data_IF_734372574530
#
_entry.id   IF_734372574530
#
_cell.length_a   1.000
_cell.length_b   1.000
_cell.length_c   1.000
_cell.angle_alpha   90.00
_cell.angle_beta   90.00
_cell.angle_gamma   90.00
#
_symmetry.space_group_name_H-M   'P 1'
#
loop_
_entity.id
_entity.type
_entity.pdbx_description
1 polymer ?
#
# COMPACT_ATOMS: atom_id res chain seq x y z
N UNK A 1 -16.52 -8.36 -20.64
CA UNK A 1 -15.72 -7.67 -19.92
C UNK A 1 -15.67 -8.16 -18.54
N UNK A 2 -14.73 -8.76 -17.83
CA UNK A 2 -14.87 -9.56 -16.71
C UNK A 2 -14.09 -8.19 -15.63
N UNK A 3 -14.48 -7.52 -15.02
CA UNK A 3 -14.41 -6.76 -14.48
C UNK A 3 -13.59 -7.41 -12.87
N UNK A 4 -12.26 -6.83 -13.23
CA UNK A 4 -11.07 -7.25 -12.38
C UNK A 4 -11.47 -6.80 -11.16
N UNK A 5 -11.69 -7.94 -9.92
CA UNK A 5 -12.24 -7.94 -8.55
C UNK A 5 -10.77 -6.67 -7.92
N UNK A 6 -10.73 -5.76 -7.12
CA UNK A 6 -10.01 -4.89 -6.27
C UNK A 6 -10.25 -5.63 -4.72
N UNK A 7 -9.68 -5.74 -4.06
CA UNK A 7 -9.42 -5.93 -2.70
C UNK A 7 -9.73 -4.52 -2.51
N UNK A 8 -10.63 -4.14 -1.36
CA UNK A 8 -10.42 -2.71 -0.94
C UNK A 8 -10.02 -2.70 0.12
N UNK A 9 -9.04 -2.24 0.74
CA UNK A 9 -8.11 -1.98 2.00
C UNK A 9 -8.12 -0.63 2.47
N UNK A 10 -8.47 -0.47 3.76
CA UNK A 10 -8.19 1.09 4.20
C UNK A 10 -6.29 1.45 4.70
N UNK A 11 -6.19 2.63 4.18
CA UNK A 11 -4.64 3.21 4.43
C UNK A 11 -4.94 3.25 6.06
N UNK A 12 -3.64 3.10 6.65
CA UNK A 12 -3.49 3.15 8.00
C UNK A 12 -2.35 4.58 8.32
N UNK A 13 -2.39 4.88 9.55
CA UNK A 13 -1.38 6.12 9.70
C UNK A 13 0.10 4.98 10.19
N UNK A 14 0.90 5.40 9.31
CA UNK A 14 2.38 5.00 9.51
C UNK A 14 3.01 5.73 10.69
N UNK A 15 3.40 4.91 12.22
CA UNK A 15 3.88 5.53 12.69
C UNK A 15 5.62 5.52 12.77
N UNK A 16 6.43 6.68 13.12
CA UNK A 16 7.54 6.55 13.14
C UNK A 16 8.29 5.42 13.29
N UNK A 17 9.31 5.15 12.98
CA UNK A 17 10.29 3.67 13.52
C UNK A 17 9.77 2.71 13.19
N UNK A 18 8.45 2.25 12.74
CA UNK A 18 7.87 0.73 12.42
C UNK A 18 7.84 0.56 11.11
N UNK A 19 7.44 -0.38 10.46
CA UNK A 19 7.60 -1.03 9.10
C UNK A 19 6.27 -1.25 8.31
N UNK A 20 6.15 -1.18 7.40
CA UNK A 20 4.77 -1.38 6.62
C UNK A 20 4.57 -1.68 5.32
N UNK A 21 4.00 -2.84 4.97
CA UNK A 21 3.56 -3.02 3.26
C UNK A 21 2.91 -1.68 3.26
N UNK A 22 2.79 -0.89 1.88
CA UNK A 22 2.04 -0.28 0.85
C UNK A 22 2.60 -0.20 0.18
N UNK A 23 1.97 1.36 -0.13
CA UNK A 23 1.83 1.73 -1.88
C UNK A 23 2.48 3.23 -2.33
N UNK A 24 3.10 3.64 -2.93
CA UNK A 24 3.25 4.95 -3.16
C UNK A 24 2.08 6.03 -3.76
N UNK A 25 1.04 7.22 -2.46
CA UNK A 25 0.16 7.15 -3.52
C UNK A 25 0.44 8.15 -5.31
N UNK A 26 -0.22 8.02 -5.71
CA UNK A 26 0.15 8.30 -7.38
C UNK A 26 -0.33 9.71 -7.32
N UNK A 27 -1.55 10.62 -6.36
CA UNK A 27 -1.68 11.88 -6.34
C UNK A 27 -0.69 13.07 -5.80
N UNK A 28 -0.19 12.26 -4.65
CA UNK A 28 0.86 13.07 -3.77
C UNK A 28 2.38 12.27 -3.59
N UNK A 29 2.46 11.75 -4.07
CA UNK A 29 3.49 10.77 -4.15
C UNK A 29 3.90 10.30 -2.64
N UNK A 30 3.21 10.58 -1.59
CA UNK A 30 3.40 9.83 -0.37
C UNK A 30 3.48 8.55 0.30
N UNK A 31 3.63 8.14 1.11
CA UNK A 31 3.74 6.71 1.49
C UNK A 31 2.39 6.46 2.18
N UNK A 32 1.65 5.16 1.42
CA UNK A 32 -0.07 5.00 1.74
C UNK A 32 0.32 3.29 2.76
N UNK A 33 0.24 3.37 4.13
CA UNK A 33 0.83 1.84 4.87
C UNK A 33 -0.58 1.06 5.08
N UNK A 34 -0.62 0.02 4.60
CA UNK A 34 -1.89 -0.69 4.31
C UNK A 34 -1.79 -1.94 5.22
N UNK A 35 -0.53 -2.49 5.54
CA UNK A 35 -0.32 -3.98 6.62
C UNK A 35 0.77 -3.43 6.95
N UNK A 36 1.19 -4.24 8.66
CA UNK A 36 2.72 -3.85 9.36
C UNK A 36 3.17 -4.93 8.73
N UNK A 37 5.01 -4.35 8.41
CA UNK A 37 5.65 -5.28 7.96
C UNK A 37 5.98 -5.77 9.36
N UNK A 38 6.21 -7.11 9.42
CA UNK A 38 7.15 -7.57 10.65
C UNK A 38 8.37 -8.42 10.43
N UNK A 39 9.00 -8.02 8.83
CA UNK A 39 10.14 -8.37 8.27
C UNK A 39 11.00 -7.25 8.26
N UNK A 40 10.47 -6.23 8.92
CA UNK A 40 11.79 -4.96 8.59
C UNK A 40 12.41 -4.39 7.34
N UNK A 41 11.49 -4.65 6.40
CA UNK A 41 11.77 -4.28 5.20
C UNK A 41 12.59 -4.92 4.23
N UNK A 42 12.66 -6.43 4.24
CA UNK A 42 12.60 -7.42 3.59
C UNK A 42 11.36 -7.44 3.04
N UNK A 43 11.67 -7.68 1.29
CA UNK A 43 11.13 -7.45 0.11
C UNK A 43 9.05 -8.23 0.29
N UNK A 44 8.19 -7.36 0.28
CA UNK A 44 7.21 -8.66 0.31
C UNK A 44 7.00 -9.45 -0.27
N UNK A 45 6.44 -10.94 0.44
CA UNK A 45 6.24 -11.78 -0.58
C UNK A 45 5.75 -11.82 -1.98
N UNK A 46 6.22 -12.24 -2.86
CA UNK A 46 6.02 -11.93 -4.66
C UNK A 46 4.09 -11.97 -4.55
N UNK A 47 3.89 -10.95 -4.26
CA UNK A 47 1.90 -11.47 -4.74
C UNK A 47 1.99 -11.00 -6.41
N UNK A 48 2.25 -11.40 -7.02
CA UNK A 48 2.25 -11.10 -8.58
C UNK A 48 0.68 -11.55 -9.18
N UNK A 49 0.03 -11.59 -8.53
CA UNK A 49 -1.10 -10.79 -9.01
C UNK A 49 -2.62 -10.53 -7.75
N UNK A 50 -3.42 -9.38 -8.22
CA UNK A 50 -4.17 -8.93 -7.22
C UNK A 50 -4.23 -7.34 -7.54
N UNK A 51 -4.90 -6.71 -7.54
CA UNK A 51 -5.28 -4.85 -6.97
C UNK A 51 -6.05 -5.05 -6.00
N UNK A 52 -5.43 -3.72 -5.52
CA UNK A 52 -5.79 -3.20 -3.92
C UNK A 52 -6.23 -1.73 -4.74
N UNK A 53 -7.68 -1.45 -3.95
CA UNK A 53 -8.51 -0.17 -4.13
C UNK A 53 -7.92 0.22 -2.69
N UNK A 54 -6.75 1.41 -2.60
CA UNK A 54 -7.05 2.08 -1.36
C UNK A 54 -7.28 3.63 -1.78
N UNK A 55 -7.41 4.47 -0.36
CA UNK A 55 -7.20 5.76 -0.29
C UNK A 55 -6.71 6.43 0.66
N UNK A 56 -5.89 7.25 0.16
CA UNK A 56 -4.38 8.16 0.75
C UNK A 56 -5.04 8.63 1.45
N UNK A 57 -4.41 9.00 2.77
CA UNK A 57 -4.70 9.32 4.32
C UNK A 57 -4.00 10.84 4.12
N UNK A 58 -2.83 10.98 3.36
CA UNK A 58 -2.23 12.53 3.10
C UNK A 58 -3.04 13.27 2.01
N UNK A 59 -3.68 12.98 1.06
CA UNK A 59 -4.12 14.06 -0.06
C UNK A 59 -5.52 13.12 -0.44
N UNK A 60 -6.16 12.19 0.64
CA UNK A 60 -7.49 11.80 0.07
C UNK A 60 -7.72 11.13 -1.30
N UNK A 61 -6.98 11.05 -2.35
CA UNK A 61 -7.12 10.21 -3.45
C UNK A 61 -7.11 9.07 -3.46
N UNK A 62 -8.47 8.59 -3.94
CA UNK A 62 -8.34 6.81 -4.00
C UNK A 62 -7.49 6.53 -5.10
N UNK A 63 -6.87 5.09 -5.43
CA UNK A 63 -6.37 4.47 -6.46
C UNK A 63 -6.50 2.95 -6.29
N UNK A 64 -6.33 2.43 -7.50
CA UNK A 64 -5.97 1.15 -7.43
C UNK A 64 -4.60 0.42 -8.01
N UNK A 65 -3.97 -0.19 -7.06
CA UNK A 65 -2.90 -0.22 -7.44
C UNK A 65 -2.64 -2.32 -7.30
N UNK A 66 -1.60 -2.08 -8.30
CA UNK A 66 -1.03 -3.68 -8.68
C UNK A 66 -0.69 -4.38 -7.19
N UNK A 67 -1.03 -5.43 -7.43
CA UNK A 67 -0.01 -6.59 -5.69
C UNK A 67 1.63 -6.03 -6.37
N UNK A 68 2.06 -6.06 -7.42
CA UNK A 68 3.71 -6.04 -7.49
C UNK A 68 4.24 -4.54 -7.61
N UNK A 69 3.14 -3.31 -7.01
CA UNK A 69 3.36 -2.34 -6.71
C UNK A 69 3.41 -2.25 -5.10
N UNK A 70 3.20 -3.21 -4.56
CA UNK A 70 3.63 -3.04 -2.83
C UNK A 70 4.63 -3.04 -2.75
N UNK A 71 5.46 -2.05 -1.61
CA UNK A 71 6.58 -2.02 -1.30
C UNK A 71 6.57 -2.16 0.30
N UNK A 72 7.58 -2.34 0.85
CA UNK A 72 8.03 -1.94 2.25
C UNK A 72 8.63 -1.03 2.28
N UNK A 73 8.02 -0.46 3.41
CA UNK A 73 8.68 1.22 3.78
C UNK A 73 8.49 1.46 5.54
N UNK A 74 9.98 2.22 6.01
CA UNK A 74 9.70 2.65 7.07
C UNK A 74 8.74 4.06 7.59
N UNK A 75 8.01 4.32 8.54
CA UNK A 75 7.11 5.04 8.66
C UNK A 75 7.91 6.18 9.01
N UNK A 76 7.68 7.58 8.68
CA UNK A 76 8.34 8.63 9.26
C UNK A 76 7.92 9.71 10.24
#
# INVERSE_FOLDING_TARGET
MTAKRAIVVSAKAAAGGSWYYGFACRGCGGDIAVFDDKSNGDKPPAATTGHFAVTCLHCADAGTYEATEMKSFQGK
#
